data_IF_646079459699
#
_entry.id   IF_646079459699
#
_cell.length_a   1.000
_cell.length_b   1.000
_cell.length_c   1.000
_cell.angle_alpha   90.00
_cell.angle_beta   90.00
_cell.angle_gamma   90.00
#
_symmetry.space_group_name_H-M   'P 1'
#
loop_
_entity.id
_entity.type
_entity.pdbx_description
1 polymer ?
#
# COMPACT_ATOMS: atom_id res chain seq x y z
N UNK A 1 -3.83 -25.98 -22.07
CA UNK A 1 -4.58 -24.63 -22.33
C UNK A 1 -4.87 -23.63 -21.63
N UNK A 2 -4.49 -22.71 -21.73
CA UNK A 2 -4.70 -21.61 -21.24
C UNK A 2 -5.60 -21.08 -21.53
N UNK A 3 -6.49 -20.72 -20.08
CA UNK A 3 -7.76 -20.01 -20.59
C UNK A 3 -7.71 -18.46 -20.43
N UNK A 4 -8.01 -18.07 -21.52
CA UNK A 4 -8.18 -16.35 -21.70
C UNK A 4 -8.87 -15.80 -20.55
N UNK A 5 -8.96 -15.41 -20.23
CA UNK A 5 -9.72 -14.38 -18.89
C UNK A 5 -10.35 -13.32 -19.72
N UNK A 6 -11.22 -13.10 -21.13
CA UNK A 6 -11.51 -12.20 -21.65
C UNK A 6 -12.23 -11.30 -20.53
N UNK A 7 -11.80 -10.01 -20.60
CA UNK A 7 -13.00 -8.91 -20.11
C UNK A 7 -13.75 -8.69 -21.19
N UNK A 8 -15.24 -8.94 -20.55
CA UNK A 8 -16.05 -9.10 -21.37
C UNK A 8 -16.81 -6.98 -20.97
N UNK A 9 -16.19 -5.98 -22.16
CA UNK A 9 -16.80 -4.86 -21.79
C UNK A 9 -17.83 -4.77 -22.10
N UNK A 10 -18.85 -3.49 -21.78
CA UNK A 10 -20.22 -3.66 -21.68
C UNK A 10 -20.65 -3.16 -23.31
N UNK A 11 -21.20 -3.37 -24.07
CA UNK A 11 -21.50 -2.35 -25.47
C UNK A 11 -21.87 -1.13 -25.81
N UNK A 12 -20.90 -0.30 -25.96
CA UNK A 12 -20.12 1.24 -26.49
C UNK A 12 -21.30 1.79 -27.61
N UNK A 13 -22.33 0.78 -27.72
CA UNK A 13 -22.98 1.30 -29.20
C UNK A 13 -23.84 2.67 -28.78
N UNK A 14 -22.94 3.86 -28.71
CA UNK A 14 -23.78 5.67 -28.50
C UNK A 14 -23.74 5.87 -26.97
N UNK A 15 -22.21 6.41 -26.76
CA UNK A 15 -21.76 7.31 -26.10
C UNK A 15 -21.00 8.01 -25.88
N UNK A 16 -20.93 9.52 -25.75
CA UNK A 16 -19.80 10.34 -25.27
C UNK A 16 -18.49 9.75 -24.34
N UNK A 17 -18.58 8.50 -23.80
CA UNK A 17 -18.16 7.81 -22.49
C UNK A 17 -16.96 7.37 -22.88
N UNK A 18 -16.32 7.14 -23.85
CA UNK A 18 -14.78 6.84 -24.26
C UNK A 18 -13.85 7.39 -23.73
N UNK A 19 -13.78 8.54 -23.49
CA UNK A 19 -12.73 9.81 -23.49
C UNK A 19 -13.09 9.61 -21.75
N UNK A 20 -14.12 9.61 -21.23
CA UNK A 20 -14.31 9.80 -19.71
C UNK A 20 -13.90 8.48 -19.42
N UNK A 21 -14.28 6.96 -20.05
CA UNK A 21 -13.45 5.95 -18.70
C UNK A 21 -12.14 6.05 -19.16
N UNK A 22 -11.62 6.32 -20.39
CA UNK A 22 -10.13 6.76 -20.52
C UNK A 22 -10.17 7.56 -19.07
N UNK A 23 -10.04 8.90 -19.29
CA UNK A 23 -9.32 9.72 -18.13
C UNK A 23 -9.86 8.92 -16.95
N UNK A 24 -11.07 8.33 -16.16
CA UNK A 24 -11.22 7.64 -15.25
C UNK A 24 -10.16 6.39 -14.91
N UNK A 25 -9.73 5.99 -15.57
CA UNK A 25 -8.90 4.88 -15.86
C UNK A 25 -7.38 5.11 -15.68
N UNK A 26 -7.47 5.94 -15.87
CA UNK A 26 -5.61 7.00 -16.26
C UNK A 26 -5.93 7.49 -14.34
N UNK A 27 -6.91 8.06 -14.17
CA UNK A 27 -6.43 8.82 -12.54
C UNK A 27 -6.84 7.57 -11.51
N UNK A 28 -7.43 7.14 -11.76
CA UNK A 28 -7.50 5.53 -10.67
C UNK A 28 -6.29 4.76 -11.06
N UNK A 29 -5.32 4.43 -11.84
CA UNK A 29 -4.11 3.84 -12.41
C UNK A 29 -2.97 4.71 -11.65
N UNK A 30 -3.42 6.41 -11.66
CA UNK A 30 -2.16 7.31 -10.94
C UNK A 30 -2.81 7.57 -9.67
N UNK A 31 -3.36 7.24 -9.33
CA UNK A 31 -3.93 7.33 -7.49
C UNK A 31 -4.01 6.09 -6.97
N UNK A 32 -4.11 5.08 -7.76
CA UNK A 32 -2.87 3.52 -7.17
C UNK A 32 -1.97 3.38 -6.76
N UNK A 33 -1.21 4.19 -7.93
CA UNK A 33 0.03 4.38 -7.91
C UNK A 33 0.82 4.88 -6.84
N UNK A 34 0.09 6.66 -6.87
CA UNK A 34 0.62 6.74 -5.28
C UNK A 34 0.33 6.35 -3.82
N UNK A 35 -0.68 5.98 -3.98
CA UNK A 35 -1.12 4.73 -2.76
C UNK A 35 -0.35 3.65 -2.30
N UNK A 36 0.19 2.91 -3.91
CA UNK A 36 1.63 1.77 -3.58
C UNK A 36 2.66 2.66 -3.35
N UNK A 37 3.48 3.83 -3.59
CA UNK A 37 4.16 4.22 -3.43
C UNK A 37 4.49 4.64 -2.14
N UNK A 38 3.36 5.38 -2.06
CA UNK A 38 2.95 5.98 -0.15
C UNK A 38 3.35 4.87 0.87
N UNK A 39 2.36 3.46 0.73
CA UNK A 39 2.48 1.78 1.48
C UNK A 39 3.78 1.83 1.43
N UNK A 40 4.57 1.64 0.33
CA UNK A 40 5.66 1.22 0.31
C UNK A 40 6.65 1.73 1.08
N UNK A 41 6.59 3.38 0.83
CA UNK A 41 7.55 4.42 1.69
C UNK A 41 7.17 3.60 3.20
N UNK A 42 5.92 3.77 3.84
CA UNK A 42 5.95 3.68 5.03
C UNK A 42 6.11 2.28 5.14
N UNK A 43 5.71 1.37 4.81
CA UNK A 43 6.66 -0.32 5.35
C UNK A 43 8.38 -0.05 5.25
N UNK A 44 8.42 0.71 4.49
CA UNK A 44 10.23 0.74 4.50
C UNK A 44 10.83 1.59 5.51
N UNK A 45 9.83 3.18 6.15
CA UNK A 45 10.16 3.47 6.97
C UNK A 45 9.99 3.07 8.46
N UNK A 46 9.15 1.85 8.59
CA UNK A 46 8.64 1.19 9.56
C UNK A 46 9.93 0.31 9.63
N UNK A 47 10.20 -0.87 9.18
CA UNK A 47 11.15 -1.88 8.91
C UNK A 47 12.72 -0.98 9.10
N UNK A 48 12.89 0.10 8.78
CA UNK A 48 13.84 0.80 9.13
C UNK A 48 14.24 0.92 10.62
N UNK A 49 13.35 1.63 11.36
CA UNK A 49 13.17 2.00 12.66
C UNK A 49 13.14 0.62 13.45
N UNK A 50 12.06 -0.25 13.05
CA UNK A 50 12.49 -1.25 13.92
C UNK A 50 13.77 -2.04 13.79
N UNK A 51 14.44 -2.18 12.58
CA UNK A 51 15.65 -2.83 12.49
C UNK A 51 16.37 -1.72 13.61
N UNK A 52 16.46 -0.72 13.76
CA UNK A 52 17.62 -0.07 14.56
C UNK A 52 17.37 -0.13 16.21
N UNK A 53 16.24 -0.72 16.34
CA UNK A 53 15.69 -0.88 17.51
C UNK A 53 15.90 -2.42 17.42
N UNK A 54 16.40 -2.89 16.78
CA UNK A 54 17.61 -4.26 17.41
C UNK A 54 16.29 -5.61 16.94
N UNK A 55 15.02 -5.05 15.93
CA UNK A 55 13.86 -5.97 16.07
C UNK A 55 13.69 -6.17 14.28
N UNK A 56 12.47 -7.22 14.23
CA UNK A 56 12.40 -7.26 13.04
C UNK A 56 10.84 -6.93 12.34
N UNK A 57 10.41 -7.37 11.08
CA UNK A 57 9.40 -6.65 10.47
C UNK A 57 8.61 -8.24 9.52
N UNK A 58 7.79 -8.40 9.95
CA UNK A 58 7.13 -9.60 8.76
C UNK A 58 5.85 -9.14 8.14
N UNK A 59 5.91 -9.09 7.12
CA UNK A 59 4.24 -8.76 6.21
C UNK A 59 3.77 -9.45 6.28
N UNK A 60 2.27 -9.71 6.50
CA UNK A 60 1.59 -10.74 5.86
C UNK A 60 0.48 -10.05 4.54
N UNK A 61 0.84 -10.72 3.54
CA UNK A 61 0.01 -10.15 2.08
C UNK A 61 -1.33 -10.78 2.27
N UNK A 62 -1.82 -11.59 3.18
CA UNK A 62 -3.14 -12.32 3.06
C UNK A 62 -3.97 -11.32 3.55
N UNK A 63 -2.92 -11.25 5.04
CA UNK A 63 -4.25 -10.18 6.45
C UNK A 63 -3.91 -8.60 6.52
N UNK A 64 -2.55 -8.34 5.48
CA UNK A 64 -2.26 -6.63 5.88
C UNK A 64 -2.06 -6.16 6.56
N UNK A 65 -1.43 -7.26 7.62
CA UNK A 65 -0.87 -6.71 9.03
C UNK A 65 0.56 -6.99 9.19
N UNK A 66 0.92 -6.08 9.93
CA UNK A 66 2.82 -6.18 10.31
C UNK A 66 3.30 -6.88 11.79
N UNK A 67 4.12 -7.94 11.12
CA UNK A 67 4.43 -8.08 12.65
C UNK A 67 5.75 -7.97 13.28
N UNK A 68 5.52 -7.44 14.02
CA UNK A 68 7.04 -6.62 14.89
C UNK A 68 7.43 -7.06 15.91
N UNK A 69 8.20 -7.49 15.85
CA UNK A 69 9.09 -8.55 17.04
C UNK A 69 10.11 -7.22 17.69
N UNK A 70 10.53 -7.20 19.28
CA UNK A 70 11.23 -6.13 19.75
C UNK A 70 11.47 -6.84 20.83
N UNK A 71 12.92 -6.26 21.25
CA UNK A 71 13.14 -6.56 22.55
C UNK A 71 12.50 -5.16 23.40
N UNK A 72 11.58 -6.52 24.98
CA UNK A 72 10.85 -5.67 25.63
C UNK A 72 11.16 -4.24 25.83
N UNK A 73 12.58 -3.85 26.31
CA UNK A 73 12.90 -2.56 26.60
C UNK A 73 12.80 -1.69 25.69
N UNK A 74 12.84 -1.71 24.36
CA UNK A 74 13.05 -0.96 23.07
C UNK A 74 11.01 -1.20 22.33
N UNK A 75 10.77 -1.51 22.89
CA UNK A 75 9.18 -1.96 22.57
C UNK A 75 7.88 0.14 22.50
N UNK A 76 8.49 0.82 23.80
CA UNK A 76 8.08 1.66 23.78
C UNK A 76 8.73 2.63 23.05
N UNK A 77 9.97 2.90 22.81
CA UNK A 77 10.69 3.53 21.92
C UNK A 77 10.14 3.96 20.47
N UNK A 78 10.73 2.60 20.60
CA UNK A 78 10.09 2.25 18.81
C UNK A 78 8.87 2.54 18.30
N UNK A 79 7.80 2.22 19.19
CA UNK A 79 6.72 2.75 19.04
C UNK A 79 5.95 4.05 18.85
N UNK A 80 7.06 4.82 19.41
CA UNK A 80 6.98 6.83 19.56
C UNK A 80 7.52 6.98 18.34
N UNK A 81 8.70 6.40 18.16
CA UNK A 81 9.10 6.42 16.61
C UNK A 81 8.44 6.58 15.78
N UNK A 82 7.55 5.14 15.26
CA UNK A 82 6.75 4.83 14.24
C UNK A 82 5.58 5.81 14.20
N UNK A 83 5.09 6.35 15.71
CA UNK A 83 3.72 7.40 14.80
C UNK A 83 4.59 8.89 15.10
N UNK A 84 5.81 9.37 15.39
CA UNK A 84 5.72 10.55 15.01
C UNK A 84 6.26 10.79 13.48
N UNK A 85 6.71 9.68 12.30
CA UNK A 85 7.52 9.35 11.51
C UNK A 85 6.37 8.77 10.43
N UNK A 86 5.34 8.42 10.75
CA UNK A 86 4.48 7.38 9.82
C UNK A 86 3.36 7.88 9.93
N UNK A 87 2.89 8.08 11.50
CA UNK A 87 1.14 8.17 11.76
C UNK A 87 0.73 9.50 11.17
N UNK A 88 1.74 10.68 10.74
CA UNK A 88 1.31 11.59 9.43
C UNK A 88 0.46 11.33 8.03
N UNK A 89 1.18 10.11 7.26
CA UNK A 89 1.12 9.25 6.00
C UNK A 89 0.06 8.88 6.10
N UNK A 90 -0.67 8.00 6.90
CA UNK A 90 -1.89 7.52 7.33
C UNK A 90 -3.05 8.31 7.80
N UNK A 91 -3.11 9.80 7.61
CA UNK A 91 -4.38 10.37 7.53
C UNK A 91 -4.95 11.03 5.99
#
# INVERSE_FOLDING_TARGET
>A
MREHYYWHAPDTSGLSGEDDAARMAEDYVLSSSEKSKARATSLFIIQSIVARHGGTVEIDLATYTLNIDLPPEEQVACAREIEEQVGYMCR
#
